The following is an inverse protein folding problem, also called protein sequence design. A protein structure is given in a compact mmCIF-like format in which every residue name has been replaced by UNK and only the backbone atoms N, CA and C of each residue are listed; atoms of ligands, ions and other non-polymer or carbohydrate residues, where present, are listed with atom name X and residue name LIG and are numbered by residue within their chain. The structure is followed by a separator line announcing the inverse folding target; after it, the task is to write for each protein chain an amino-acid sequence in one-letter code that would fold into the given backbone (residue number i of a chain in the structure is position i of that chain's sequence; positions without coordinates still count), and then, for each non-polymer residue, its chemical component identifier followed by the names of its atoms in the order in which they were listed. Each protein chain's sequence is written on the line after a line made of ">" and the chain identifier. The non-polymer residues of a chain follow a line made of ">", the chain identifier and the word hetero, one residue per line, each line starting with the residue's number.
data_IF_540278441671
#
_entry.id   IF_540278441671
#
_cell.length_a   1.000
_cell.length_b   1.000
_cell.length_c   1.000
_cell.angle_alpha   90.00
_cell.angle_beta   90.00
_cell.angle_gamma   90.00
#
_symmetry.space_group_name_H-M   'P 1'
#
loop_
_entity.id
_entity.type
_entity.pdbx_description
1 polymer ?
#
# COMPACT_ATOMS: atom_id res chain seq x y z
N UNK A 1 -2.59 -0.71 -26.32
CA UNK A 1 -2.91 -1.42 -25.12
C UNK A 1 -2.15 -0.43 -24.30
N UNK A 2 -3.61 0.29 -23.67
CA UNK A 2 -2.67 1.58 -22.33
C UNK A 2 -4.18 1.45 -21.58
N UNK A 3 -3.12 1.54 -20.43
CA UNK A 3 -2.83 2.20 -19.25
C UNK A 3 -4.26 1.99 -18.41
N UNK A 4 -4.00 1.60 -17.24
CA UNK A 4 -4.79 1.88 -15.54
C UNK A 4 -4.26 3.22 -15.97
N UNK A 5 -5.18 4.06 -15.40
CA UNK A 5 -4.95 5.55 -14.91
C UNK A 5 -4.76 5.68 -13.52
N UNK A 6 -3.15 5.77 -13.56
CA UNK A 6 -2.57 6.27 -11.64
C UNK A 6 -3.12 7.73 -11.52
N UNK A 7 -3.73 7.82 -10.98
CA UNK A 7 -4.17 9.45 -10.29
C UNK A 7 -2.66 10.28 -10.16
N UNK A 8 -2.60 11.62 -10.50
CA UNK A 8 -1.18 12.49 -10.63
C UNK A 8 -1.80 13.01 -8.90
N UNK A 9 -0.73 12.67 -8.25
CA UNK A 9 -0.84 13.63 -7.10
C UNK A 9 -0.98 14.58 -7.24
N UNK A 10 -1.80 15.30 -6.05
CA UNK A 10 -1.69 17.15 -5.89
C UNK A 10 -1.50 16.66 -4.45
N UNK A 11 0.02 16.44 -4.18
CA UNK A 11 0.55 17.19 -2.81
C UNK A 11 2.05 17.76 -3.07
N UNK A 12 1.43 18.98 -2.97
CA UNK A 12 3.24 19.78 -3.10
C UNK A 12 3.04 21.36 -2.61
N UNK A 13 3.24 21.07 -1.60
CA UNK A 13 3.84 22.57 -0.91
C UNK A 13 3.62 21.54 0.55
N UNK A 14 4.72 21.84 1.36
CA UNK A 14 5.72 23.45 0.89
C UNK A 14 5.51 23.94 3.20
N UNK A 15 6.10 22.67 3.90
CA UNK A 15 5.58 22.97 5.00
C UNK A 15 7.18 23.34 5.55
N UNK A 16 7.56 24.91 5.79
CA UNK A 16 8.80 25.44 6.55
C UNK A 16 8.88 25.23 7.61
N UNK A 17 9.26 24.25 8.33
CA UNK A 17 9.69 24.33 9.78
C UNK A 17 10.46 25.64 9.87
N UNK A 18 9.94 25.91 11.01
CA UNK A 18 10.54 27.23 11.61
C UNK A 18 11.87 26.50 12.67
N UNK A 19 12.57 27.19 12.60
CA UNK A 19 13.95 26.87 13.66
C UNK A 19 13.71 27.71 14.68
N UNK A 20 13.38 26.97 16.19
CA UNK A 20 13.55 27.23 17.46
C UNK A 20 14.82 27.07 17.84
N UNK A 21 15.80 27.85 18.51
CA UNK A 21 16.80 27.73 19.11
C UNK A 21 16.42 27.63 20.76
N UNK A 22 16.70 26.16 21.18
CA UNK A 22 16.98 25.60 22.69
C UNK A 22 18.20 25.83 22.98
N UNK A 23 18.34 26.84 23.64
CA UNK A 23 19.81 26.86 24.62
C UNK A 23 19.71 25.69 25.70
N UNK A 24 21.22 25.89 26.12
CA UNK A 24 21.52 24.22 26.94
C UNK A 24 20.84 23.93 28.13
N UNK A 25 21.12 22.58 28.61
CA UNK A 25 21.55 21.83 30.21
C UNK A 25 22.41 21.06 29.94
N UNK A 26 23.66 21.20 30.82
CA UNK A 26 24.86 19.83 30.86
C UNK A 26 23.95 19.12 32.16
N UNK A 27 23.70 17.81 31.68
CA UNK A 27 23.30 17.04 32.94
C UNK A 27 24.38 15.95 32.58
N UNK A 28 24.67 15.97 33.50
CA UNK A 28 26.32 14.81 33.95
C UNK A 28 26.04 13.30 33.55
N UNK A 29 26.77 12.94 32.45
CA UNK A 29 26.97 11.70 32.20
C UNK A 29 27.41 10.50 33.86
N UNK A 30 25.95 9.93 33.86
CA UNK A 30 26.09 8.27 34.29
C UNK A 30 26.96 7.38 33.48
N UNK A 31 27.50 6.38 33.70
CA UNK A 31 28.54 5.33 33.25
C UNK A 31 27.21 4.64 32.78
N UNK A 32 27.23 4.48 31.17
CA UNK A 32 25.98 3.08 30.58
C UNK A 32 27.33 2.06 30.96
N UNK A 33 26.02 0.90 31.22
CA UNK A 33 26.91 -0.52 31.16
C UNK A 33 26.76 -1.04 29.53
N UNK A 34 27.41 -1.78 29.32
CA UNK A 34 27.50 -2.19 27.45
C UNK A 34 26.51 -3.01 27.37
N UNK A 35 26.30 -2.63 26.27
CA UNK A 35 24.56 -2.96 26.04
C UNK A 35 25.42 -4.68 24.97
N UNK A 36 24.63 -5.93 25.52
CA UNK A 36 24.66 -6.71 24.66
C UNK A 36 24.32 -6.67 22.97
N UNK A 37 25.32 -6.82 22.16
CA UNK A 37 25.39 -6.60 20.35
C UNK A 37 24.12 -7.91 20.26
N UNK A 38 23.40 -7.53 20.30
CA UNK A 38 22.01 -8.65 19.86
C UNK A 38 22.79 -9.14 18.00
N UNK A 39 23.01 -10.06 17.95
CA UNK A 39 23.86 -10.66 16.87
C UNK A 39 22.82 -10.42 15.75
N UNK A 40 22.68 -9.79 14.53
CA UNK A 40 22.30 -9.83 13.75
C UNK A 40 21.69 -10.97 13.01
N UNK A 41 20.70 -11.30 13.16
CA UNK A 41 20.17 -12.89 11.98
C UNK A 41 20.87 -12.25 10.61
N UNK A 42 21.95 -13.23 10.23
CA UNK A 42 22.24 -13.65 8.61
C UNK A 42 21.43 -14.21 8.19
N UNK A 43 20.72 -13.11 7.53
CA UNK A 43 19.74 -13.60 6.27
C UNK A 43 20.18 -14.08 5.20
N UNK A 44 20.76 -15.26 4.51
CA UNK A 44 20.51 -16.21 3.41
C UNK A 44 20.03 -15.65 2.49
N UNK A 45 20.02 -15.20 1.20
CA UNK A 45 18.66 -14.73 0.28
C UNK A 45 18.42 -15.77 0.10
N UNK A 46 17.42 -16.34 0.08
CA UNK A 46 16.22 -17.76 -0.53
C UNK A 46 16.61 -17.47 -2.11
N UNK A 47 16.96 -18.39 -2.51
CA UNK A 47 17.00 -18.88 -4.18
C UNK A 47 15.37 -19.04 -4.23
N UNK A 48 15.03 -17.56 -5.31
CA UNK A 48 13.76 -17.36 -5.86
C UNK A 48 12.72 -18.59 -6.46
N UNK A 49 12.07 -18.91 -5.68
CA UNK A 49 11.40 -19.89 -6.72
C UNK A 49 10.65 -19.39 -8.14
N UNK A 50 10.97 -20.45 -9.37
CA UNK A 50 10.33 -20.91 -10.31
C UNK A 50 8.90 -20.81 -10.13
N UNK A 51 8.10 -19.60 -10.28
CA UNK A 51 6.71 -19.43 -10.28
C UNK A 51 5.98 -20.18 -11.35
N UNK A 52 5.37 -21.01 -11.28
CA UNK A 52 4.79 -21.22 -12.69
C UNK A 52 4.06 -20.34 -13.07
N UNK A 53 4.28 -20.36 -14.60
CA UNK A 53 3.61 -19.28 -15.66
C UNK A 53 2.33 -18.58 -15.54
N UNK A 54 1.92 -18.12 -14.72
CA UNK A 54 0.35 -17.09 -14.92
C UNK A 54 0.04 -17.31 -16.68
N UNK A 55 -1.07 -17.58 -17.52
CA UNK A 55 -1.58 -16.82 -18.51
C UNK A 55 -1.28 -15.80 -18.68
N UNK A 56 -0.18 -15.44 -19.46
CA UNK A 56 -0.55 -13.74 -20.14
C UNK A 56 0.41 -13.11 -19.83
N UNK A 57 1.27 -13.46 -18.62
CA UNK A 57 2.37 -12.68 -17.97
C UNK A 57 3.94 -12.90 -18.64
N UNK A 58 4.56 -12.26 -18.56
CA UNK A 58 5.74 -12.58 -19.20
C UNK A 58 6.55 -12.73 -18.11
N UNK A 59 7.77 -13.77 -18.24
CA UNK A 59 8.18 -14.62 -17.55
C UNK A 59 9.37 -13.27 -16.23
N UNK A 60 9.76 -12.24 -16.64
CA UNK A 60 9.70 -11.22 -15.62
C UNK A 60 8.85 -10.74 -14.74
N UNK A 61 7.37 -10.92 -15.42
CA UNK A 61 6.21 -9.61 -14.65
C UNK A 61 6.13 -10.56 -13.61
N UNK A 62 5.95 -12.03 -14.33
CA UNK A 62 5.76 -13.56 -13.18
C UNK A 62 6.49 -13.42 -11.92
N UNK A 63 7.84 -13.67 -12.44
CA UNK A 63 9.06 -13.03 -11.21
C UNK A 63 8.87 -11.88 -10.18
N UNK A 64 8.48 -10.64 -10.41
CA UNK A 64 8.11 -9.72 -9.90
C UNK A 64 6.95 -10.08 -9.08
N UNK A 65 6.15 -10.16 -9.50
CA UNK A 65 4.58 -10.63 -8.80
C UNK A 65 4.96 -11.73 -8.34
N UNK A 66 5.61 -12.75 -8.00
CA UNK A 66 6.11 -13.94 -7.24
C UNK A 66 6.79 -13.30 -5.66
N UNK A 67 8.20 -12.08 -5.90
CA UNK A 67 8.43 -11.19 -5.39
C UNK A 67 8.00 -10.60 -4.70
N UNK A 68 6.88 -9.95 -4.62
CA UNK A 68 5.56 -9.25 -4.04
C UNK A 68 5.20 -9.63 -3.71
N UNK A 69 4.65 -11.34 -3.81
CA UNK A 69 3.86 -11.83 -2.84
C UNK A 69 4.59 -12.41 -1.89
N UNK A 70 5.91 -12.81 -1.78
CA UNK A 70 6.80 -13.65 -0.88
C UNK A 70 7.24 -12.40 0.34
N UNK A 71 7.62 -11.31 -0.11
CA UNK A 71 8.34 -10.59 0.25
C UNK A 71 7.35 -9.33 1.19
N UNK A 72 6.87 -9.09 -0.19
CA UNK A 72 6.37 -7.06 0.34
C UNK A 72 5.05 -7.21 0.79
N UNK A 73 3.91 -8.45 0.43
CA UNK A 73 3.01 -8.31 1.09
C UNK A 73 2.56 -8.96 2.00
N UNK A 74 3.45 -10.20 2.57
CA UNK A 74 3.31 -10.56 4.07
C UNK A 74 3.66 -9.44 5.35
N UNK A 75 4.64 -8.20 4.97
CA UNK A 75 4.98 -7.18 5.71
C UNK A 75 4.08 -6.12 5.91
N UNK A 76 2.94 -5.71 4.95
CA UNK A 76 2.21 -4.76 4.43
C UNK A 76 0.62 -5.32 5.27
N UNK A 77 0.63 -6.47 5.03
CA UNK A 77 -0.54 -7.24 5.74
C UNK A 77 -0.28 -6.93 7.06
N UNK A 78 0.62 -7.22 7.94
CA UNK A 78 1.58 -7.24 9.24
C UNK A 78 0.78 -5.91 9.87
N UNK A 79 1.08 -4.62 8.96
CA UNK A 79 0.90 -3.02 9.14
C UNK A 79 -0.56 -3.12 9.37
N UNK A 80 -0.91 -3.48 8.24
CA UNK A 80 -2.92 -3.26 8.26
C UNK A 80 -3.60 -3.91 9.15
N UNK A 81 -3.01 -5.03 9.96
CA UNK A 81 -2.96 -5.55 11.53
C UNK A 81 -2.77 -4.80 12.64
N UNK A 82 -1.52 -4.27 12.40
CA UNK A 82 -1.22 -3.15 13.58
C UNK A 82 -1.83 -2.29 13.58
N UNK A 83 -2.39 -1.37 12.22
CA UNK A 83 -3.36 -0.21 12.30
C UNK A 83 -4.62 -0.51 12.68
N UNK A 84 -5.46 -1.47 12.44
CA UNK A 84 -6.58 -2.35 12.83
C UNK A 84 -6.58 -2.20 14.10
N UNK A 85 -5.89 -2.69 14.61
CA UNK A 85 -5.55 -2.90 16.25
C UNK A 85 -5.70 -1.57 17.14
N UNK A 86 -5.39 -0.38 16.44
CA UNK A 86 -5.71 0.98 17.64
C UNK A 86 -6.76 1.86 16.70
N UNK A 87 -7.46 1.41 15.55
CA UNK A 87 -8.66 2.08 15.61
C UNK A 87 -10.07 1.77 16.05
N UNK A 88 -10.58 2.84 16.74
CA UNK A 88 -11.36 2.55 17.67
C UNK A 88 -13.07 1.95 16.54
N UNK A 89 -14.21 1.23 17.14
CA UNK A 89 -15.08 0.83 16.57
C UNK A 89 -15.75 1.70 15.41
N UNK A 90 -15.79 2.69 15.84
CA UNK A 90 -16.14 4.15 14.77
C UNK A 90 -15.46 3.91 13.67
N UNK A 91 -14.24 4.23 14.05
CA UNK A 91 -13.02 4.35 12.48
C UNK A 91 -13.06 3.08 12.37
N UNK A 92 -13.44 2.08 12.36
CA UNK A 92 -13.82 0.34 11.44
C UNK A 92 -15.19 0.61 11.09
N UNK A 93 -15.91 1.46 11.77
CA UNK A 93 -17.53 1.46 11.11
C UNK A 93 -17.30 2.78 9.74
N UNK A 94 -16.55 3.74 9.59
CA UNK A 94 -16.31 4.45 8.40
C UNK A 94 -15.19 3.88 7.40
N UNK A 95 -14.04 2.96 8.06
CA UNK A 95 -13.49 2.57 7.39
C UNK A 95 -14.34 0.99 6.21
N UNK A 96 -15.23 0.67 6.68
CA UNK A 96 -15.91 -0.35 6.24
C UNK A 96 -17.04 0.27 5.19
N UNK A 97 -17.89 1.78 5.34
CA UNK A 97 -18.58 2.23 4.57
C UNK A 97 -17.36 2.83 3.62
N UNK A 98 -16.62 3.36 3.54
CA UNK A 98 -15.73 3.85 2.15
C UNK A 98 -14.94 2.33 1.95
N UNK A 99 -15.13 1.70 1.94
CA UNK A 99 -14.72 0.14 1.21
C UNK A 99 -15.95 -0.56 0.40
N UNK A 100 -17.43 0.27 1.39
CA UNK A 100 -18.57 -0.18 0.50
C UNK A 100 -18.87 -0.14 -0.91
N UNK A 101 -18.57 1.74 -0.33
CA UNK A 101 -18.64 2.92 -1.51
C UNK A 101 -17.82 2.52 -2.63
N UNK A 102 -16.52 2.01 -2.36
CA UNK A 102 -15.34 1.53 -3.52
C UNK A 102 -15.60 0.46 -3.94
N UNK A 103 -16.24 -0.48 -3.45
CA UNK A 103 -16.73 -1.96 -4.16
C UNK A 103 -17.76 -1.05 -5.57
N UNK A 104 -19.06 -0.70 -4.76
CA UNK A 104 -19.92 -0.22 -5.57
C UNK A 104 -19.49 0.45 -6.87
N UNK A 105 -18.51 1.20 -6.90
CA UNK A 105 -17.73 2.24 -7.55
C UNK A 105 -17.30 1.03 -8.80
N UNK A 106 -16.48 0.44 -8.26
CA UNK A 106 -15.52 -0.76 -9.32
C UNK A 106 -16.72 -1.43 -9.60
N UNK A 107 -17.79 -1.58 -9.30
CA UNK A 107 -18.84 -2.43 -9.89
C UNK A 107 -19.43 -2.02 -11.48
N UNK A 108 -19.74 -0.48 -10.85
CA UNK A 108 -20.24 0.63 -12.00
C UNK A 108 -19.16 0.80 -12.87
N UNK A 109 -17.93 0.75 -12.71
CA UNK A 109 -16.73 0.58 -13.20
C UNK A 109 -16.68 -0.11 -14.58
N UNK A 110 -16.41 -1.33 -13.66
CA UNK A 110 -16.09 -2.67 -14.52
C UNK A 110 -16.78 -2.71 -15.83
N UNK A 111 -18.30 -2.34 -16.49
CA UNK A 111 -18.70 -2.09 -17.47
C UNK A 111 -18.22 -1.73 -18.79
N UNK A 112 -17.50 -0.93 -18.14
CA UNK A 112 -17.00 0.58 -18.93
C UNK A 112 -15.14 0.79 -19.39
N UNK A 113 -14.92 -0.26 -18.91
CA UNK A 113 -13.28 -0.81 -18.24
C UNK A 113 -13.30 -2.18 -18.57
N UNK A 114 -13.90 -2.70 -18.70
CA UNK A 114 -13.11 -4.52 -18.50
C UNK A 114 -13.17 -4.76 -20.63
N UNK A 115 -12.30 -5.57 -21.11
CA UNK A 115 -12.04 -5.20 -22.02
C UNK A 115 -13.38 -6.51 -22.62
N UNK A 116 -14.16 -6.59 -23.66
CA UNK A 116 -15.15 -7.64 -24.51
C UNK A 116 -14.37 -8.19 -24.79
N UNK A 117 -14.76 -9.81 -25.02
CA UNK A 117 -13.78 -11.00 -25.66
C UNK A 117 -13.63 -10.60 -26.76
N UNK A 118 -12.21 -10.89 -26.93
CA UNK A 118 -11.49 -10.29 -28.25
C UNK A 118 -10.36 -9.01 -28.10
N UNK A 119 -10.18 -8.41 -26.85
CA UNK A 119 -8.72 -8.01 -26.27
C UNK A 119 -8.82 -6.86 -26.38
N UNK A 120 -9.70 -5.67 -27.78
CA UNK A 120 -9.62 -4.17 -27.46
C UNK A 120 -10.62 -4.19 -25.96
N UNK A 121 -10.17 -2.56 -25.79
CA UNK A 121 -10.94 -1.70 -24.50
C UNK A 121 -11.90 -1.68 -25.63
N UNK A 122 -13.66 -1.47 -24.84
CA UNK A 122 -14.72 -0.55 -25.49
C UNK A 122 -14.28 0.79 -26.14
N UNK A 123 -15.14 1.25 -27.10
CA UNK A 123 -14.17 2.17 -27.96
C UNK A 123 -15.32 3.25 -26.74
N UNK A 124 -15.33 3.48 -26.21
CA UNK A 124 -16.11 4.42 -25.02
C UNK A 124 -17.19 5.31 -25.83
N UNK A 125 -18.62 5.86 -26.23
CA UNK A 125 -19.08 6.73 -26.54
C UNK A 125 -18.89 8.20 -25.51
N UNK A 126 -18.97 9.22 -26.19
CA UNK A 126 -18.89 10.13 -25.19
C UNK A 126 -19.50 10.42 -23.75
N UNK A 127 -20.98 9.78 -23.53
CA UNK A 127 -21.79 9.55 -22.14
C UNK A 127 -20.44 8.63 -21.68
N UNK A 128 -20.22 7.73 -22.29
CA UNK A 128 -19.21 6.85 -21.23
C UNK A 128 -17.98 7.42 -20.74
N UNK A 129 -17.68 8.14 -21.43
CA UNK A 129 -16.39 9.14 -20.76
C UNK A 129 -16.52 9.81 -19.56
N UNK A 130 -18.29 10.54 -19.76
CA UNK A 130 -18.88 11.32 -18.78
C UNK A 130 -18.84 10.61 -17.57
N UNK A 131 -19.76 9.06 -18.04
CA UNK A 131 -19.97 8.06 -16.95
C UNK A 131 -18.60 8.26 -15.91
N UNK A 132 -17.56 7.51 -16.58
CA UNK A 132 -16.32 7.27 -15.96
C UNK A 132 -15.49 8.43 -15.36
N UNK A 133 -15.74 9.70 -15.89
CA UNK A 133 -15.57 11.07 -15.01
C UNK A 133 -15.55 10.85 -13.79
N UNK A 134 -17.57 11.15 -13.80
CA UNK A 134 -18.35 11.19 -12.80
C UNK A 134 -17.89 10.14 -11.39
N UNK A 135 -17.59 8.72 -12.25
CA UNK A 135 -17.04 7.40 -11.39
C UNK A 135 -15.74 7.77 -10.25
N UNK A 136 -14.65 8.16 -10.86
CA UNK A 136 -13.34 9.00 -10.48
C UNK A 136 -13.65 10.30 -9.63
N UNK A 137 -14.77 10.92 -9.68
CA UNK A 137 -14.96 11.93 -8.91
C UNK A 137 -15.44 11.55 -7.31
N UNK A 138 -16.72 10.41 -7.70
CA UNK A 138 -16.92 9.82 -6.95
C UNK A 138 -16.32 8.92 -5.76
N UNK A 139 -14.79 9.07 -6.62
CA UNK A 139 -13.73 7.13 -6.02
C UNK A 139 -12.72 8.44 -5.08
N UNK A 140 -12.75 9.61 -5.45
CA UNK A 140 -12.19 11.03 -4.71
C UNK A 140 -12.74 11.50 -3.76
N UNK A 141 -13.92 11.58 -3.86
CA UNK A 141 -14.98 11.94 -2.62
C UNK A 141 -14.85 11.04 -1.70
N UNK A 142 -15.33 9.45 -1.92
CA UNK A 142 -15.08 8.24 -0.96
C UNK A 142 -13.50 8.46 0.29
N UNK A 143 -12.47 8.44 -0.88
CA UNK A 143 -11.32 8.37 -0.33
C UNK A 143 -11.08 9.79 0.85
N UNK A 144 -11.40 11.17 0.25
CA UNK A 144 -11.34 12.25 1.04
C UNK A 144 -12.36 12.02 2.43
N UNK A 145 -13.15 11.08 2.64
CA UNK A 145 -13.97 11.26 4.32
C UNK A 145 -12.81 10.16 4.93
N UNK A 146 -11.52 10.05 4.25
CA UNK A 146 -10.51 9.07 5.50
C UNK A 146 -9.59 10.11 6.16
N UNK A 147 -9.58 11.56 5.36
CA UNK A 147 -8.72 12.65 5.63
C UNK A 147 -8.66 12.72 6.66
N UNK A 148 -9.61 12.72 7.70
CA UNK A 148 -9.93 13.40 9.11
C UNK A 148 -9.48 12.15 10.10
N UNK A 149 -9.55 10.98 9.45
CA UNK A 149 -8.79 9.75 10.12
C UNK A 149 -7.27 9.48 10.15
N UNK A 150 -7.69 9.89 8.66
CA UNK A 150 -6.09 9.92 8.36
C UNK A 150 -5.14 10.69 9.50
N UNK A 151 -5.53 12.16 9.68
CA UNK A 151 -4.95 12.86 10.29
C UNK A 151 -4.92 12.63 11.62
N UNK A 152 -6.35 11.98 12.18
CA UNK A 152 -6.02 11.71 13.83
C UNK A 152 -5.10 10.57 14.10
N UNK A 153 -4.70 9.53 13.06
CA UNK A 153 -3.05 8.83 12.93
C UNK A 153 -2.01 8.57 12.69
N UNK A 154 -2.09 10.01 12.31
CA UNK A 154 -0.73 10.75 11.37
C UNK A 154 0.01 9.88 12.07
N UNK A 155 0.52 10.77 12.91
CA UNK A 155 2.04 10.37 13.94
C UNK A 155 2.11 8.91 14.17
N UNK A 156 1.34 7.96 14.18
CA UNK A 156 1.16 6.28 14.08
C UNK A 156 1.66 6.09 12.62
N UNK A 157 1.15 5.96 11.97
CA UNK A 157 1.33 5.69 10.48
C UNK A 157 2.20 6.29 10.08
N UNK A 158 3.00 7.42 10.74
CA UNK A 158 4.10 8.08 10.08
C UNK A 158 5.41 7.23 10.80
N UNK A 159 5.46 6.57 11.76
CA UNK A 159 6.40 6.38 12.34
C UNK A 159 6.71 4.94 12.04
N UNK A 160 5.23 3.96 11.63
CA UNK A 160 5.03 2.64 11.12
C UNK A 160 5.55 2.53 9.61
N UNK A 161 5.44 3.90 8.84
CA UNK A 161 5.97 4.11 7.61
C UNK A 161 7.96 4.35 7.62
N UNK A 162 8.45 4.91 8.79
CA UNK A 162 9.83 5.19 9.02
C UNK A 162 10.25 3.90 9.44
N UNK A 163 9.54 2.96 10.09
CA UNK A 163 10.53 1.83 10.39
C UNK A 163 10.37 0.77 9.40
N UNK A 164 10.07 1.02 8.76
CA UNK A 164 9.51 -0.07 6.95
C UNK A 164 10.69 0.79 6.24
N UNK A 165 11.39 1.70 6.01
CA UNK A 165 12.23 2.69 5.52
C UNK A 165 13.07 1.53 4.68
N UNK A 166 14.29 0.90 5.78
CA UNK A 166 15.25 -0.02 5.44
C UNK A 166 14.71 -1.46 4.41
N UNK A 167 13.59 -2.15 4.92
CA UNK A 167 12.96 -3.06 4.41
C UNK A 167 11.89 -2.58 2.71
N UNK A 168 11.92 -0.98 2.64
CA UNK A 168 11.43 -0.64 1.72
C UNK A 168 12.88 -0.16 0.37
N UNK A 169 14.14 0.04 1.11
CA UNK A 169 15.14 0.54 0.30
C UNK A 169 15.35 -1.66 -0.63
N UNK A 170 15.56 -2.12 0.60
CA UNK A 170 16.30 -3.46 0.18
C UNK A 170 14.83 -4.26 -0.91
N UNK A 171 13.45 -4.16 -0.62
CA UNK A 171 12.82 -4.22 -1.63
C UNK A 171 13.01 -3.64 -3.16
N UNK A 172 13.23 -2.71 -3.16
CA UNK A 172 13.99 -1.88 -4.25
C UNK A 172 14.40 -2.10 -4.91
N UNK A 173 16.09 -2.71 -4.71
CA UNK A 173 16.78 -3.27 -4.91
C UNK A 173 16.79 -4.42 -5.64
N UNK A 174 16.48 -5.17 -4.58
CA UNK A 174 15.73 -6.84 -5.27
C UNK A 174 15.05 -6.67 -6.31
N UNK A 175 13.91 -6.10 -6.41
CA UNK A 175 13.59 -5.64 -7.65
C UNK A 175 13.68 -4.44 -8.73
N UNK A 176 15.05 -4.27 -8.50
CA UNK A 176 16.02 -3.75 -9.57
C UNK A 176 16.86 -5.04 -10.26
N UNK A 177 16.84 -6.01 -9.45
CA UNK A 177 17.52 -7.01 -10.04
C UNK A 177 16.80 -8.06 -10.79
N UNK A 178 15.54 -7.64 -11.28
CA UNK A 178 14.60 -8.37 -12.48
C UNK A 178 14.38 -7.72 -13.00
N UNK A 179 14.88 -8.16 -14.43
CA UNK A 179 14.72 -7.54 -16.11
C UNK A 179 13.24 -6.50 -15.43
N UNK A 180 13.01 -5.58 -16.42
CA UNK A 180 11.95 -5.17 -16.38
C UNK A 180 11.29 -4.37 -17.93
N UNK A 181 11.46 -5.09 -19.13
CA UNK A 181 11.78 -5.11 -20.83
C UNK A 181 10.37 -3.89 -20.78
N UNK A 182 9.04 -4.13 -20.20
CA UNK A 182 8.29 -3.58 -20.34
C UNK A 182 7.80 -1.71 -19.81
N UNK A 183 8.64 -1.28 -19.25
CA UNK A 183 8.99 -0.53 -18.87
C UNK A 183 9.41 0.79 -19.77
N UNK A 184 10.00 0.08 -20.78
CA UNK A 184 10.66 0.82 -21.38
C UNK A 184 9.85 1.07 -22.98
N UNK A 185 8.55 -0.36 -22.83
CA UNK A 185 7.97 -0.04 -24.20
C UNK A 185 6.78 0.38 -23.96
N UNK A 186 6.30 0.78 -22.13
CA UNK A 186 5.46 1.63 -21.62
C UNK A 186 5.33 1.91 -20.23
N UNK A 187 6.22 3.84 -20.88
CA UNK A 187 6.51 4.42 -19.62
C UNK A 187 5.41 4.50 -18.21
N UNK A 188 4.46 4.68 -18.78
CA UNK A 188 3.56 4.56 -17.61
C UNK A 188 2.98 3.66 -16.68
N UNK A 189 3.47 2.59 -16.97
CA UNK A 189 3.46 1.53 -16.21
C UNK A 189 3.52 1.80 -14.75
N UNK A 190 2.83 1.71 -14.00
CA UNK A 190 3.73 2.06 -12.21
C UNK A 190 4.51 1.60 -11.78
N UNK A 191 5.90 2.48 -11.84
CA UNK A 191 7.07 1.82 -11.64
C UNK A 191 6.84 0.87 -10.03
N UNK A 192 7.92 0.14 -9.53
CA UNK A 192 7.84 -1.14 -7.99
C UNK A 192 7.66 0.31 -7.38
N UNK A 193 8.68 1.17 -6.80
CA UNK A 193 8.41 2.19 -6.36
C UNK A 193 7.39 3.09 -6.05
N UNK A 194 6.81 3.32 -6.69
CA UNK A 194 5.39 4.07 -6.73
C UNK A 194 4.22 2.87 -6.33
N UNK A 195 4.16 2.02 -6.61
CA UNK A 195 3.47 0.60 -6.01
C UNK A 195 3.57 0.66 -4.93
N UNK A 196 4.93 0.08 -4.29
CA UNK A 196 5.38 0.21 -2.90
C UNK A 196 4.62 1.71 -2.40
N UNK A 197 5.10 2.77 -2.72
CA UNK A 197 4.68 4.12 -1.86
C UNK A 197 2.83 4.17 -1.88
N UNK A 198 2.54 3.52 -2.91
CA UNK A 198 1.35 3.86 -2.89
C UNK A 198 0.81 2.27 -1.97
N UNK A 199 0.93 1.82 -1.80
CA UNK A 199 0.86 0.83 -0.30
C UNK A 199 1.20 0.94 0.90
N UNK A 200 2.34 2.37 1.28
CA UNK A 200 2.13 2.61 2.46
C UNK A 200 1.82 4.12 2.55
N UNK A 201 1.05 4.19 1.81
CA UNK A 201 0.33 5.43 1.81
C UNK A 201 -0.89 5.33 2.76
N UNK A 202 -0.95 6.53 4.07
CA UNK A 202 -2.10 6.68 5.38
C UNK A 202 -3.35 6.02 4.97
N UNK A 203 -3.83 6.76 3.82
CA UNK A 203 -5.21 6.52 3.59
C UNK A 203 -5.43 4.62 2.63
N UNK A 204 -4.53 4.11 2.13
CA UNK A 204 -4.78 2.90 1.79
C UNK A 204 -4.14 1.75 3.02
N UNK A 205 -3.29 2.29 3.76
CA UNK A 205 -3.22 1.52 4.90
C UNK A 205 -4.67 1.57 6.22
N UNK A 206 -5.43 2.96 5.95
CA UNK A 206 -6.30 2.79 6.78
C UNK A 206 -7.59 1.67 6.23
N UNK A 207 -7.47 1.88 4.78
CA UNK A 207 -8.76 1.15 4.32
C UNK A 207 -9.21 0.04 4.15
N UNK A 208 -7.36 -0.31 4.21
CA UNK A 208 -6.86 -2.25 3.77
C UNK A 208 -6.82 -2.63 5.27
N UNK A 209 -6.99 -2.13 6.67
CA UNK A 209 -7.04 -2.41 7.71
C UNK A 209 -7.88 -3.44 8.13
N UNK A 210 -9.32 -2.80 7.47
CA UNK A 210 -10.30 -3.78 7.99
C UNK A 210 -10.67 -4.81 7.14
N UNK A 211 -10.04 -5.02 6.04
CA UNK A 211 -10.02 -6.42 5.30
C UNK A 211 -9.07 -7.70 5.87
N UNK A 212 -8.47 -7.55 6.90
CA UNK A 212 -7.77 -8.34 7.42
C UNK A 212 -9.17 -9.22 8.90
N UNK A 213 -9.57 -10.20 8.06
CA UNK A 213 -10.66 -11.05 9.03
C UNK A 213 -9.97 -11.05 10.30
N UNK A 214 -10.52 -10.72 11.40
CA UNK A 214 -10.29 -11.07 12.87
C UNK A 214 -10.50 -12.04 12.68
N UNK A 215 -9.06 -12.90 12.57
CA UNK A 215 -9.20 -14.02 12.59
C UNK A 215 -10.07 -14.36 14.04
N UNK A 216 -11.38 -14.93 13.95
CA UNK A 216 -12.36 -15.28 14.62
C UNK A 216 -11.50 -16.28 15.65
N UNK A 217 -11.45 -15.75 17.18
CA UNK A 217 -10.83 -15.87 18.23
C UNK A 217 -11.69 -16.85 18.57
N UNK A 218 -11.61 -18.02 17.58
CA UNK A 218 -12.29 -19.31 18.33
C UNK A 218 -13.00 -19.49 19.28
N UNK A 219 -13.88 -19.64 20.05
CA UNK A 219 -14.04 -19.36 21.06
C UNK A 219 -13.89 -21.04 22.03
N UNK A 220 -12.82 -21.25 22.23
CA UNK A 220 -12.05 -22.15 22.84
C UNK A 220 -13.04 -22.73 23.79
N UNK A 221 -13.64 -23.95 23.12
CA UNK A 221 -15.02 -25.02 23.87
C UNK A 221 -14.74 -25.32 25.33
N UNK A 222 -14.76 -24.80 25.73
CA UNK A 222 -14.29 -25.73 27.06
C UNK A 222 -15.10 -27.00 27.06
N UNK A 223 -13.70 -28.11 26.82
CA UNK A 223 -14.10 -29.89 27.04
C UNK A 223 -14.70 -29.37 28.30
N UNK A 224 -15.88 -30.20 28.59
CA UNK A 224 -16.40 -30.14 29.63
C UNK A 224 -16.06 -31.72 30.05
#
# INVERSE_FOLDING_TARGET
>A
MDRRHFFPSRYGAGLCFGLLLATGHAGAQSPRAPVPHRRAPSFTLPVLPTAPASPGLSPAQAQRTAYHQAHVAPVIRGLRRQVAAVLSAEDLQLVDSVQAQMRAIRRRAAPLQDPVPGGNPPALPPSGRHALAQLRAEHQQAMARLDPLAAKHAPFLAALVEELAPERARWLRDLAAIPRPELAADPTRVSDAQWIDHQLRPEVLLISAAEVPATTRRPSAKQR
#
